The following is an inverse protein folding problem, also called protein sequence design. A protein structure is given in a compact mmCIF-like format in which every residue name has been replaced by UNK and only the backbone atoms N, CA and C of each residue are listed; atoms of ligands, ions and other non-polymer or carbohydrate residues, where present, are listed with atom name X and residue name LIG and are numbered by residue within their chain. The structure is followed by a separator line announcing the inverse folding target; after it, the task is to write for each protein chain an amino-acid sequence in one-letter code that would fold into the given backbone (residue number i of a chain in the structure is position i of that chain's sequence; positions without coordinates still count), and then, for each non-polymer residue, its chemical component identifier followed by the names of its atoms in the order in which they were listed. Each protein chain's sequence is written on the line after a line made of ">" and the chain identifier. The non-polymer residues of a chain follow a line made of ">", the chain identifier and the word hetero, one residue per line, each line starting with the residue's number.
data_IF_312844178917
#
_entry.id   IF_312844178917
#
_cell.length_a   1.000
_cell.length_b   1.000
_cell.length_c   1.000
_cell.angle_alpha   90.00
_cell.angle_beta   90.00
_cell.angle_gamma   90.00
#
_symmetry.space_group_name_H-M   'P 1'
#
loop_
_entity.id
_entity.type
_entity.pdbx_description
1 polymer ?
#
# COMPACT_ATOMS: atom_id res chain seq x y z
N UNK A 1 14.39 -5.38 31.67
CA UNK A 1 13.96 -5.19 31.10
C UNK A 1 13.15 -5.53 29.86
N UNK A 2 12.02 -6.76 30.74
CA UNK A 2 11.12 -7.65 29.38
C UNK A 2 10.74 -6.48 28.71
N UNK A 3 11.34 -6.98 27.22
CA UNK A 3 10.26 -6.42 26.22
C UNK A 3 9.31 -7.22 26.16
N UNK A 4 8.08 -6.76 25.99
CA UNK A 4 6.80 -7.26 25.74
C UNK A 4 7.03 -7.48 24.03
N UNK A 5 6.65 -8.70 23.68
CA UNK A 5 7.06 -9.06 22.37
C UNK A 5 5.51 -8.70 21.69
N UNK A 6 4.36 -8.66 22.37
CA UNK A 6 3.06 -8.58 21.90
C UNK A 6 3.10 -7.17 20.84
N UNK A 7 3.28 -7.31 19.54
CA UNK A 7 3.32 -6.62 18.43
C UNK A 7 2.26 -7.05 17.65
N UNK A 8 0.73 -6.69 18.33
CA UNK A 8 0.09 -6.77 17.77
C UNK A 8 -0.63 -5.74 17.42
N UNK A 9 -1.34 -5.48 16.20
CA UNK A 9 -2.50 -4.19 15.68
C UNK A 9 -3.62 -4.68 15.25
N UNK A 10 -4.29 -3.62 14.86
CA UNK A 10 -5.57 -4.25 14.74
C UNK A 10 -5.91 -3.68 13.24
N UNK A 11 -5.95 -4.60 12.15
CA UNK A 11 -6.64 -4.73 10.91
C UNK A 11 -7.34 -3.70 10.98
N UNK A 12 -7.03 -2.86 9.93
CA UNK A 12 -8.49 -1.77 9.61
C UNK A 12 -9.32 -2.65 8.53
N UNK A 13 -8.44 -3.49 7.84
CA UNK A 13 -9.40 -4.74 6.38
C UNK A 13 -10.50 -5.69 6.94
N UNK A 14 -9.39 -6.33 8.15
CA UNK A 14 -10.22 -7.32 8.94
C UNK A 14 -10.80 -7.06 9.65
N UNK A 15 -10.54 -5.84 10.42
CA UNK A 15 -10.88 -5.33 12.40
C UNK A 15 -10.38 -6.77 13.32
N UNK A 16 -9.51 -7.13 12.89
CA UNK A 16 -8.84 -8.71 13.63
C UNK A 16 -7.00 -8.02 14.23
N UNK A 17 -7.09 -8.95 15.19
CA UNK A 17 -5.34 -8.30 15.59
C UNK A 17 -4.33 -9.14 14.67
N UNK A 18 -3.80 -8.44 13.95
CA UNK A 18 -2.66 -8.93 13.32
C UNK A 18 -1.07 -9.06 14.02
N UNK A 19 0.15 -9.59 13.61
CA UNK A 19 1.13 -9.26 14.48
C UNK A 19 1.89 -8.29 13.11
N UNK A 20 2.33 -6.83 13.71
CA UNK A 20 3.13 -6.09 12.94
C UNK A 20 4.34 -6.86 12.22
N UNK A 21 5.13 -8.06 12.36
CA UNK A 21 5.79 -8.42 11.70
C UNK A 21 5.24 -9.71 10.76
N UNK A 22 3.99 -9.75 10.38
CA UNK A 22 3.31 -10.10 9.14
C UNK A 22 3.37 -9.46 7.97
N UNK A 23 3.08 -10.44 7.01
CA UNK A 23 3.26 -9.59 5.48
C UNK A 23 1.58 -9.02 5.60
N UNK A 24 0.83 -9.86 5.93
CA UNK A 24 -0.60 -8.90 5.82
C UNK A 24 -0.34 -7.56 6.65
N UNK A 25 0.46 -7.12 7.74
CA UNK A 25 0.36 -5.90 8.37
C UNK A 25 1.36 -4.81 7.88
N UNK A 26 2.08 -5.67 6.62
CA UNK A 26 3.28 -4.30 5.76
C UNK A 26 2.18 -4.62 4.42
N UNK A 27 1.51 -5.51 4.14
CA UNK A 27 0.87 -5.13 2.92
C UNK A 27 -0.12 -3.57 3.45
N UNK A 28 -1.18 -3.79 4.75
CA UNK A 28 -1.72 -2.84 4.69
C UNK A 28 -1.37 -1.77 4.94
N UNK A 29 -0.31 -1.44 6.01
CA UNK A 29 0.79 0.00 5.55
C UNK A 29 1.03 0.26 4.64
N UNK A 30 1.48 -0.82 3.43
CA UNK A 30 1.73 -0.03 2.36
C UNK A 30 0.55 0.51 1.31
N UNK A 31 -0.52 -0.30 1.51
CA UNK A 31 -2.09 -0.06 0.89
C UNK A 31 -2.40 1.55 1.70
N UNK A 32 -1.82 1.81 2.84
CA UNK A 32 -2.09 3.24 3.85
C UNK A 32 -1.11 4.31 3.22
N UNK A 33 -0.04 3.93 2.73
CA UNK A 33 0.98 4.74 2.42
C UNK A 33 0.47 5.28 1.09
N UNK A 34 -0.11 4.30 0.53
CA UNK A 34 -0.46 4.80 -1.31
C UNK A 34 -1.51 5.34 -0.70
N UNK A 35 -2.35 5.38 -0.47
CA UNK A 35 -3.91 5.84 0.18
C UNK A 35 -3.41 7.09 0.18
N UNK A 36 -2.79 7.58 1.28
CA UNK A 36 -2.48 9.03 1.10
C UNK A 36 -1.77 9.86 0.35
N UNK A 37 -1.49 9.53 -0.59
CA UNK A 37 -0.78 10.26 -1.51
C UNK A 37 -1.83 10.80 -2.39
N UNK A 38 -1.32 11.52 -2.70
CA UNK A 38 -2.12 12.74 -4.04
C UNK A 38 -2.36 11.88 -5.02
N UNK A 39 -3.34 12.11 -5.87
CA UNK A 39 -3.32 11.41 -7.24
C UNK A 39 -2.65 11.33 -8.49
N UNK A 40 -1.97 12.07 -8.21
CA UNK A 40 -0.43 11.99 -9.32
C UNK A 40 0.51 11.81 -8.39
N UNK A 41 0.56 11.87 -7.37
CA UNK A 41 1.84 10.88 -6.80
C UNK A 41 1.88 9.59 -6.77
N UNK A 42 0.43 8.74 -6.58
CA UNK A 42 -0.24 7.37 -6.49
C UNK A 42 0.06 7.06 -8.16
N UNK A 43 -0.29 8.10 -9.40
CA UNK A 43 -0.12 7.69 -10.63
C UNK A 43 1.02 7.34 -11.27
N UNK A 44 2.04 8.44 -10.49
CA UNK A 44 4.01 7.80 -10.78
C UNK A 44 4.27 6.87 -9.98
N UNK A 45 3.94 6.34 -8.74
CA UNK A 45 3.91 5.05 -7.97
C UNK A 45 3.92 3.88 -8.56
N UNK A 46 2.66 4.04 -9.33
CA UNK A 46 2.43 2.40 -9.85
C UNK A 46 3.20 2.62 -10.96
N UNK A 47 2.95 4.09 -12.46
CA UNK A 47 3.52 3.73 -13.27
C UNK A 47 5.11 4.16 -13.66
N UNK A 48 5.43 5.01 -12.80
CA UNK A 48 6.83 5.04 -12.93
C UNK A 48 6.75 7.04 -13.80
N UNK A 49 7.60 8.05 -13.87
CA UNK A 49 7.84 9.25 -14.72
C UNK A 49 8.71 8.88 -15.61
N UNK A 50 8.36 9.49 -16.85
CA UNK A 50 8.93 9.33 -18.08
C UNK A 50 9.64 11.23 -18.34
N UNK A 51 10.64 11.10 -19.12
CA UNK A 51 10.93 12.73 -18.93
C UNK A 51 10.38 13.02 -20.60
N UNK A 52 10.50 14.17 -21.27
CA UNK A 52 10.22 14.72 -22.24
C UNK A 52 10.60 13.79 -23.64
N UNK A 53 11.50 12.95 -23.89
CA UNK A 53 11.41 12.53 -24.74
C UNK A 53 11.00 10.83 -24.78
N UNK A 54 10.65 10.80 -23.99
CA UNK A 54 10.00 9.44 -23.08
C UNK A 54 10.92 8.22 -22.57
N UNK A 55 11.87 8.86 -22.11
CA UNK A 55 12.53 7.79 -21.82
C UNK A 55 12.12 7.54 -19.82
N UNK A 56 12.20 6.50 -19.16
CA UNK A 56 12.03 6.04 -18.30
C UNK A 56 12.80 7.07 -17.19
N UNK A 57 12.47 7.69 -16.79
CA UNK A 57 13.37 8.50 -15.25
C UNK A 57 13.19 7.74 -13.91
N UNK A 58 11.95 7.25 -13.55
CA UNK A 58 11.59 6.67 -12.50
C UNK A 58 10.73 5.30 -13.10
N UNK A 59 11.22 4.29 -12.19
CA UNK A 59 10.65 3.31 -12.42
C UNK A 59 9.36 3.10 -11.67
N UNK A 60 8.03 2.66 -11.72
CA UNK A 60 7.10 2.66 -11.22
C UNK A 60 6.86 1.26 -10.33
N UNK A 61 5.94 0.65 -9.69
CA UNK A 61 5.62 -0.62 -8.83
C UNK A 61 5.28 -2.10 -9.94
N UNK A 62 4.80 -1.09 -11.51
CA UNK A 62 4.44 -2.49 -12.18
C UNK A 62 5.59 -2.46 -13.36
N UNK A 63 6.56 -2.21 -13.11
CA UNK A 63 7.96 -2.26 -13.57
C UNK A 63 9.33 -2.80 -12.88
N UNK A 64 8.65 -2.54 -11.75
CA UNK A 64 9.87 -3.42 -10.14
C UNK A 64 9.17 -4.48 -9.43
N UNK A 65 8.19 -4.75 -9.15
CA UNK A 65 7.38 -5.84 -9.11
C UNK A 65 5.86 -6.66 -9.91
N UNK A 66 6.01 -6.12 -11.27
CA UNK A 66 5.06 -6.93 -12.35
C UNK A 66 3.92 -6.35 -11.61
N UNK A 67 2.93 -6.50 -12.82
CA UNK A 67 1.53 -6.03 -12.67
C UNK A 67 0.36 -6.44 -12.00
N UNK A 68 0.53 -8.29 -11.58
CA UNK A 68 0.34 -8.49 -10.36
C UNK A 68 0.26 -7.90 -9.55
N UNK A 69 1.43 -7.58 -8.56
CA UNK A 69 1.65 -7.12 -7.83
C UNK A 69 1.19 -5.75 -7.33
N UNK A 70 1.36 -4.92 -8.76
CA UNK A 70 0.73 -4.01 -8.69
C UNK A 70 -1.14 -3.96 -8.56
N UNK A 71 -1.44 -4.51 -8.94
CA UNK A 71 -3.18 -4.63 -9.06
C UNK A 71 -3.62 -5.14 -7.64
N UNK A 72 -2.37 -5.85 -7.13
CA UNK A 72 -3.14 -6.85 -5.94
C UNK A 72 -2.69 -5.03 -4.69
N UNK A 73 -1.99 -4.64 -4.22
CA UNK A 73 -1.92 -3.36 -3.60
C UNK A 73 -2.77 -2.16 -4.20
N UNK A 74 -3.11 -2.28 -5.38
CA UNK A 74 -4.80 -1.32 -5.94
C UNK A 74 -5.82 -1.79 -5.01
N UNK A 75 -5.44 -2.93 -5.37
CA UNK A 75 -7.31 -3.59 -4.43
C UNK A 75 -7.40 -3.15 -2.79
N UNK A 76 -6.53 -3.69 -2.50
CA UNK A 76 -6.07 -3.60 -0.83
C UNK A 76 -6.09 -2.61 -0.77
N UNK A 77 -5.51 -1.23 -1.36
CA UNK A 77 -6.24 0.06 -1.05
C UNK A 77 -7.42 0.18 -1.83
N UNK A 78 -7.90 0.18 -2.92
CA UNK A 78 -9.57 0.15 -2.49
C UNK A 78 -10.33 -0.40 -1.01
N UNK A 79 -10.17 -1.44 -1.05
CA UNK A 79 -10.94 -2.32 -0.30
C UNK A 79 -10.83 -1.30 1.31
N UNK A 80 -9.53 -0.93 1.11
CA UNK A 80 -9.23 0.39 2.90
C UNK A 80 -9.73 1.33 2.53
N UNK A 81 -10.19 2.39 1.23
CA UNK A 81 -10.82 3.17 1.27
C UNK A 81 -12.40 2.80 1.14
N UNK A 82 -12.74 2.01 0.87
CA UNK A 82 -14.22 1.46 1.40
C UNK A 82 -14.33 1.39 2.77
N UNK A 83 -13.75 0.63 3.19
CA UNK A 83 -13.72 0.34 4.83
C UNK A 83 -13.90 1.95 5.68
N UNK A 84 -12.88 2.76 5.26
CA UNK A 84 -12.85 4.12 5.88
C UNK A 84 -14.02 5.21 5.73
N UNK A 85 -14.86 4.83 4.12
CA UNK A 85 -15.84 5.30 4.07
C UNK A 85 -17.04 4.58 4.84
N UNK A 86 -17.07 3.63 4.52
CA UNK A 86 -18.32 3.38 5.68
C UNK A 86 -18.33 3.45 7.14
N UNK A 87 -17.09 3.76 7.93
CA UNK A 87 -17.09 3.82 8.73
C UNK A 87 -17.26 5.56 9.32
N UNK A 88 -17.17 6.97 8.16
CA UNK A 88 -17.51 7.91 8.55
C UNK A 88 -19.31 7.87 8.71
#
# INVERSE_FOLDING_TARGET
>A
MTYSRDTTAISEITGRPVSTWSEEWQHECEAKAVLAMSKEQRNTFFNGRKDENGKTVDRGVVAIRGAKAAEDLKALMERLQEVRSNRS
#
